data_IF_230748874766
#
_entry.id   IF_230748874766
#
_cell.length_a   1.000
_cell.length_b   1.000
_cell.length_c   1.000
_cell.angle_alpha   90.00
_cell.angle_beta   90.00
_cell.angle_gamma   90.00
#
_symmetry.space_group_name_H-M   'P 1'
#
loop_
_entity.id
_entity.type
_entity.pdbx_description
1 polymer ?
#
# COMPACT_ATOMS: atom_id res chain seq x y z
N UNK A 1 -20.69 28.90 15.90
CA UNK A 1 -21.14 27.51 16.01
C UNK A 1 -20.59 26.52 15.08
N UNK A 2 -19.53 25.81 15.60
CA UNK A 2 -19.44 25.11 14.56
C UNK A 2 -20.19 24.33 13.43
N UNK A 3 -19.86 23.71 12.64
CA UNK A 3 -20.69 22.69 11.81
C UNK A 3 -20.93 21.04 11.97
N UNK A 4 -21.64 20.34 12.99
CA UNK A 4 -21.38 18.95 13.31
C UNK A 4 -21.42 17.97 12.39
N UNK A 5 -21.64 18.22 10.48
CA UNK A 5 -21.86 17.39 9.57
C UNK A 5 -20.72 17.43 8.95
N UNK A 6 -19.49 17.80 9.07
CA UNK A 6 -18.17 17.33 8.17
C UNK A 6 -18.19 15.87 8.74
N UNK A 7 -18.71 14.45 7.83
CA UNK A 7 -17.84 13.12 8.05
C UNK A 7 -16.26 13.63 8.16
N UNK A 8 -15.58 13.34 8.87
CA UNK A 8 -14.19 12.79 9.22
C UNK A 8 -14.83 11.60 8.21
N UNK A 9 -14.62 11.90 6.62
CA UNK A 9 -14.09 10.81 5.73
C UNK A 9 -12.93 10.27 6.51
N UNK A 10 -13.36 8.61 6.93
CA UNK A 10 -12.61 8.02 7.77
C UNK A 10 -11.42 7.42 6.64
N UNK A 11 -10.20 8.23 6.23
CA UNK A 11 -9.14 8.17 5.45
C UNK A 11 -8.62 7.16 5.28
N UNK A 12 -8.99 5.90 4.76
CA UNK A 12 -8.34 4.55 4.38
C UNK A 12 -7.15 4.53 4.68
N UNK A 13 -6.18 3.55 5.21
CA UNK A 13 -5.28 3.05 4.91
C UNK A 13 -4.92 2.96 3.26
N UNK A 14 -5.49 2.56 2.76
CA UNK A 14 -5.18 2.60 1.01
C UNK A 14 -5.21 4.18 0.33
N UNK A 15 -6.49 4.48 0.96
CA UNK A 15 -6.46 6.27 0.29
C UNK A 15 -5.74 7.11 0.88
N UNK A 16 -5.00 7.20 1.95
CA UNK A 16 -3.78 7.77 2.32
C UNK A 16 -2.35 7.28 1.73
N UNK A 17 -2.10 6.18 1.34
CA UNK A 17 -1.14 5.70 0.33
C UNK A 17 -0.91 6.19 -0.75
N UNK A 18 -2.83 5.97 -1.38
CA UNK A 18 -2.40 6.37 -2.65
C UNK A 18 -2.34 8.21 -3.11
N UNK A 19 -2.59 8.58 -1.64
CA UNK A 19 -2.38 10.13 -1.91
C UNK A 19 -0.83 10.12 -1.62
N UNK A 20 -0.23 9.55 -1.07
CA UNK A 20 1.46 9.88 -0.85
C UNK A 20 1.79 9.78 -2.18
N UNK A 21 1.31 8.28 -2.49
CA UNK A 21 2.39 7.56 -3.86
C UNK A 21 1.93 8.99 -5.07
N UNK A 22 0.70 9.43 -5.19
CA UNK A 22 0.77 10.58 -6.05
C UNK A 22 1.41 12.00 -6.11
N UNK A 23 1.54 12.08 -4.55
CA UNK A 23 2.14 13.57 -3.95
C UNK A 23 3.71 13.38 -4.21
N UNK A 24 4.56 12.37 -3.59
CA UNK A 24 5.42 12.41 -3.41
C UNK A 24 6.16 10.70 -4.42
N UNK A 25 5.91 9.97 -4.73
CA UNK A 25 6.17 9.15 -5.20
C UNK A 25 5.78 8.75 -6.87
N UNK A 26 5.30 9.87 -7.68
CA UNK A 26 4.33 9.59 -9.14
C UNK A 26 4.72 8.46 -9.69
N UNK A 27 6.03 8.25 -9.86
CA UNK A 27 6.58 7.27 -10.74
C UNK A 27 6.31 5.57 -10.16
N UNK A 28 5.73 5.42 -8.46
CA UNK A 28 5.42 4.55 -8.46
C UNK A 28 3.95 3.88 -9.07
N UNK A 29 4.31 2.43 -9.10
CA UNK A 29 2.88 1.62 -10.23
C UNK A 29 2.61 1.64 -8.61
N UNK A 30 0.77 2.14 -9.00
CA UNK A 30 -0.29 2.21 -8.43
C UNK A 30 -1.01 0.47 -7.69
N UNK A 31 -0.74 -0.58 -8.93
CA UNK A 31 -0.98 -1.62 -8.42
C UNK A 31 -0.05 -2.30 -7.50
N UNK A 32 1.28 -2.03 -7.67
CA UNK A 32 2.56 -2.67 -6.84
C UNK A 32 1.82 -2.07 -5.59
N UNK A 33 1.47 -0.93 -4.88
CA UNK A 33 1.20 -0.25 -3.58
C UNK A 33 0.17 -0.90 -2.96
N UNK A 34 -0.84 -1.21 -3.98
CA UNK A 34 -1.94 -2.12 -3.89
C UNK A 34 -1.77 -3.51 -3.28
N UNK A 35 -0.69 -3.90 -4.20
CA UNK A 35 -0.73 -5.48 -3.87
C UNK A 35 0.49 -5.40 -2.33
N UNK A 36 1.34 -4.68 -1.74
CA UNK A 36 2.38 -4.15 -0.74
C UNK A 36 0.93 -4.44 0.43
N UNK A 37 -0.15 -3.77 0.09
CA UNK A 37 -0.80 -3.34 1.10
C UNK A 37 -2.00 -4.63 1.82
N UNK A 38 -1.98 -5.05 0.65
CA UNK A 38 -2.74 -7.00 0.67
C UNK A 38 -1.96 -7.59 1.15
N UNK A 39 -0.47 -7.73 0.97
CA UNK A 39 0.27 -8.77 1.65
C UNK A 39 0.39 -8.15 3.18
N UNK A 40 0.50 -6.87 3.53
CA UNK A 40 0.54 -6.28 4.89
C UNK A 40 -0.78 -6.57 5.59
N UNK A 41 -1.76 -6.86 4.91
CA UNK A 41 -3.14 -7.07 5.70
C UNK A 41 -3.09 -8.68 6.00
N UNK A 42 -2.90 -9.48 5.07
CA UNK A 42 -2.76 -10.92 5.05
C UNK A 42 -1.68 -11.59 5.86
N UNK A 43 -0.47 -10.67 6.26
CA UNK A 43 1.15 -11.23 6.68
C UNK A 43 0.49 -10.60 8.30
N UNK A 44 -0.60 -10.21 8.84
CA UNK A 44 -0.74 -10.43 10.50
C UNK A 44 -0.23 -9.98 11.31
N UNK A 45 1.50 -9.82 11.48
CA UNK A 45 2.42 -8.78 12.31
C UNK A 45 3.95 -9.63 12.11
N UNK A 46 4.17 -10.17 11.64
CA UNK A 46 5.04 -10.75 10.40
C UNK A 46 5.91 -9.95 9.46
N UNK A 47 6.47 -8.84 9.93
CA UNK A 47 7.25 -7.73 9.20
C UNK A 47 8.46 -8.34 7.86
N UNK A 48 8.85 -9.13 9.21
CA UNK A 48 10.02 -10.39 8.22
C UNK A 48 9.33 -11.22 7.00
N UNK A 49 8.14 -11.62 7.01
CA UNK A 49 7.38 -12.16 6.13
C UNK A 49 7.24 -11.17 4.71
N UNK A 50 6.36 -10.10 5.79
CA UNK A 50 6.17 -8.80 4.08
C UNK A 50 7.41 -8.80 3.00
N UNK A 51 8.42 -8.19 4.00
CA UNK A 51 10.16 -7.83 3.22
C UNK A 51 9.81 -8.93 1.93
N UNK A 52 10.03 -10.27 2.10
CA UNK A 52 10.33 -11.40 1.60
C UNK A 52 9.00 -12.05 0.32
N UNK A 53 7.46 -11.32 0.79
CA UNK A 53 6.61 -11.59 -0.25
C UNK A 53 6.60 -10.65 -1.17
N UNK A 54 7.00 -9.01 -0.47
CA UNK A 54 7.29 -8.19 -1.35
C UNK A 54 8.08 -8.45 -2.49
N UNK A 55 9.72 -8.82 -2.08
CA UNK A 55 10.57 -9.08 -2.92
C UNK A 55 10.25 -10.27 -4.05
N UNK A 56 9.10 -10.90 -3.58
CA UNK A 56 9.11 -12.63 -4.47
C UNK A 56 8.15 -11.74 -5.83
N UNK A 57 7.26 -11.06 -5.27
CA UNK A 57 6.43 -10.39 -6.47
C UNK A 57 7.08 -9.07 -7.20
N UNK A 58 7.69 -8.56 -6.67
CA UNK A 58 8.83 -8.05 -7.36
C UNK A 58 9.57 -8.94 -8.73
N UNK A 59 9.94 -9.44 -8.27
CA UNK A 59 11.01 -10.26 -8.73
C UNK A 59 10.05 -11.28 -10.10
N UNK A 60 8.44 -11.65 -9.79
CA UNK A 60 7.95 -12.03 -10.72
C UNK A 60 7.34 -11.13 -11.69
N UNK A 61 7.08 -9.94 -11.20
CA UNK A 61 6.68 -8.90 -12.13
C UNK A 61 8.28 -8.91 -13.26
N UNK A 62 9.44 -8.87 -12.80
CA UNK A 62 10.44 -8.61 -13.55
C UNK A 62 11.23 -9.58 -14.46
N UNK A 63 10.57 -10.80 -14.19
CA UNK A 63 10.99 -12.23 -14.80
C UNK A 63 11.84 -12.95 -14.44
N UNK A 64 12.51 -12.44 -12.97
CA UNK A 64 13.53 -12.70 -11.99
C UNK A 64 13.32 -13.93 -11.95
N UNK A 65 13.62 -15.29 -12.26
CA UNK A 65 13.60 -16.63 -11.20
C UNK A 65 14.56 -16.57 -10.06
N UNK A 66 13.89 -15.84 -8.35
CA UNK A 66 14.54 -16.35 -7.85
C UNK A 66 15.12 -17.56 -7.29
#
# INVERSE_FOLDING_TARGET
>A
MPDPASPTREVSLPDTMERIRAERFPHLDRDLVREILRLHAESGSAMQGLSRAVDEVIAARLGESV
#
